data_IF_074239305481
#
_entry.id   IF_074239305481
#
_cell.length_a   1.000
_cell.length_b   1.000
_cell.length_c   1.000
_cell.angle_alpha   90.00
_cell.angle_beta   90.00
_cell.angle_gamma   90.00
#
_symmetry.space_group_name_H-M   'P 1'
#
loop_
_entity.id
_entity.type
_entity.pdbx_description
1 polymer ?
#
# COMPACT_ATOMS: atom_id res chain seq x y z
N UNK A 1 -7.53 94.58 29.84
CA UNK A 1 -7.03 93.84 29.00
C UNK A 1 -6.62 92.57 28.97
N UNK A 2 -5.64 92.18 30.32
CA UNK A 2 -4.74 90.88 30.75
C UNK A 2 -5.60 89.65 30.77
N UNK A 3 -7.07 90.18 31.95
CA UNK A 3 -8.02 88.85 32.53
C UNK A 3 -8.66 88.53 31.19
N UNK A 4 -9.48 89.44 29.92
CA UNK A 4 -9.71 88.34 28.51
C UNK A 4 -8.44 87.54 27.98
N UNK A 5 -7.15 87.69 27.93
CA UNK A 5 -6.21 87.32 27.17
C UNK A 5 -6.20 85.89 28.04
N UNK A 6 -5.93 86.04 28.98
CA UNK A 6 -5.88 84.53 30.39
C UNK A 6 -7.05 83.68 30.15
N UNK A 7 -8.14 84.13 29.72
CA UNK A 7 -9.68 83.68 29.88
C UNK A 7 -9.22 82.73 28.76
N UNK A 8 -8.97 83.03 27.35
CA UNK A 8 -8.57 82.92 26.01
C UNK A 8 -8.16 81.84 25.83
N UNK A 9 -6.72 82.21 27.24
CA UNK A 9 -5.91 81.41 26.67
C UNK A 9 -6.00 79.75 27.91
N UNK A 10 -6.92 80.09 28.67
CA UNK A 10 -7.53 78.62 29.07
C UNK A 10 -8.63 77.67 28.23
N UNK A 11 -9.60 78.75 27.62
CA UNK A 11 -9.89 77.74 26.57
C UNK A 11 -9.88 77.28 25.63
N UNK A 12 -8.75 77.94 25.02
CA UNK A 12 -7.47 77.01 23.78
C UNK A 12 -7.58 75.90 24.66
N UNK A 13 -6.33 76.05 25.90
CA UNK A 13 -6.10 74.64 26.19
C UNK A 13 -7.22 73.79 26.55
N UNK A 14 -7.93 73.94 26.90
CA UNK A 14 -9.05 72.76 27.26
C UNK A 14 -9.30 72.38 25.56
N UNK A 15 -9.56 72.54 24.84
CA UNK A 15 -9.92 72.38 23.50
C UNK A 15 -8.86 71.29 22.78
N UNK A 16 -7.73 72.34 22.75
CA UNK A 16 -6.61 71.20 22.90
C UNK A 16 -6.43 69.59 23.42
N UNK A 17 -6.51 69.89 24.75
CA UNK A 17 -6.98 68.65 25.49
C UNK A 17 -7.92 67.91 25.08
N UNK A 18 -9.14 68.04 24.45
CA UNK A 18 -10.14 67.41 24.25
C UNK A 18 -9.59 67.17 23.27
N UNK A 19 -9.10 67.50 22.23
CA UNK A 19 -8.67 67.15 20.67
C UNK A 19 -7.67 65.90 20.95
N UNK A 20 -7.08 66.03 22.08
CA UNK A 20 -5.69 65.10 22.20
C UNK A 20 -6.44 63.76 22.64
N UNK A 21 -7.56 63.87 23.20
CA UNK A 21 -8.20 63.18 24.14
C UNK A 21 -9.10 62.04 22.68
N UNK A 22 -9.67 62.83 21.77
CA UNK A 22 -10.30 62.15 21.28
C UNK A 22 -9.28 61.49 20.08
N UNK A 23 -8.43 61.94 19.98
CA UNK A 23 -6.93 61.13 18.43
C UNK A 23 -6.39 60.06 19.26
N UNK A 24 -6.52 60.13 20.83
CA UNK A 24 -6.03 58.95 21.88
C UNK A 24 -6.84 57.77 21.30
N UNK A 25 -8.14 58.56 21.94
CA UNK A 25 -9.20 57.49 21.95
C UNK A 25 -8.88 56.75 20.11
N UNK A 26 -9.25 57.19 19.16
CA UNK A 26 -8.88 57.11 18.08
C UNK A 26 -8.04 55.90 17.76
N UNK A 27 -6.80 56.22 18.26
CA UNK A 27 -5.56 55.41 18.13
C UNK A 27 -5.54 54.25 18.72
N UNK A 28 -6.35 54.26 20.11
CA UNK A 28 -6.77 53.04 21.09
C UNK A 28 -7.57 52.01 20.19
N UNK A 29 -9.26 52.71 19.75
CA UNK A 29 -9.66 51.80 18.83
C UNK A 29 -8.83 51.21 17.89
N UNK A 30 -8.52 52.33 16.91
CA UNK A 30 -8.04 51.41 15.61
C UNK A 30 -7.18 50.30 15.88
N UNK A 31 -5.81 50.13 17.02
CA UNK A 31 -5.25 49.45 17.68
C UNK A 31 -5.59 48.39 17.75
N UNK A 32 -6.58 48.42 18.81
CA UNK A 32 -7.84 47.42 19.05
C UNK A 32 -8.43 46.45 18.06
N UNK A 33 -9.23 46.72 17.22
CA UNK A 33 -9.47 46.53 15.81
C UNK A 33 -8.86 45.68 15.35
N UNK A 34 -7.85 46.44 14.75
CA UNK A 34 -6.28 45.76 14.27
C UNK A 34 -5.74 44.25 14.73
N UNK A 35 -5.52 44.58 16.27
CA UNK A 35 -5.78 43.16 16.72
C UNK A 35 -6.46 41.78 16.43
N UNK A 36 -7.64 42.39 16.68
CA UNK A 36 -9.00 41.44 16.70
C UNK A 36 -8.83 40.81 15.52
N UNK A 37 -8.30 41.44 14.50
CA UNK A 37 -8.53 41.25 12.84
C UNK A 37 -7.31 40.11 12.39
N UNK A 38 -6.03 40.78 13.15
CA UNK A 38 -5.14 39.81 12.98
C UNK A 38 -4.91 38.34 13.41
N UNK A 39 -5.94 37.81 14.87
CA UNK A 39 -6.35 36.99 15.65
C UNK A 39 -7.12 36.07 14.92
N UNK A 40 -7.99 36.53 13.99
CA UNK A 40 -8.49 36.05 13.21
C UNK A 40 -8.67 35.83 12.18
N UNK A 41 -7.22 36.03 11.70
CA UNK A 41 -7.15 36.10 10.06
C UNK A 41 -5.66 34.40 10.40
N UNK A 42 -5.06 34.74 11.47
CA UNK A 42 -4.26 33.78 12.02
C UNK A 42 -5.06 32.77 12.62
N UNK A 43 -6.16 32.49 12.80
CA UNK A 43 -7.53 31.42 13.49
C UNK A 43 -7.50 30.77 11.77
N UNK A 44 -8.11 31.88 11.01
CA UNK A 44 -8.47 31.50 9.87
C UNK A 44 -7.76 30.54 8.88
N UNK A 45 -6.52 30.72 8.96
CA UNK A 45 -5.11 30.26 8.58
C UNK A 45 -5.07 29.12 9.19
N UNK A 46 -4.92 29.01 10.25
CA UNK A 46 -4.44 27.49 11.21
C UNK A 46 -5.88 26.55 11.09
N UNK A 47 -7.24 27.50 10.65
CA UNK A 47 -8.31 26.18 10.83
C UNK A 47 -8.22 25.88 8.76
N UNK A 48 -8.08 26.53 7.85
CA UNK A 48 -7.98 26.06 6.57
C UNK A 48 -6.68 24.68 6.21
N UNK A 49 -5.27 24.86 7.11
CA UNK A 49 -4.21 23.90 7.09
C UNK A 49 -4.94 22.61 7.88
N UNK A 50 -5.95 22.93 8.87
CA UNK A 50 -6.00 22.25 9.66
C UNK A 50 -6.97 20.73 8.86
N UNK A 51 -8.47 22.04 7.77
CA UNK A 51 -9.04 21.21 6.95
C UNK A 51 -8.11 20.35 5.74
N UNK A 52 -7.39 21.00 5.38
CA UNK A 52 -6.36 20.54 4.50
C UNK A 52 -5.92 19.25 4.97
N UNK A 53 -5.19 19.12 5.65
CA UNK A 53 -4.32 18.61 6.56
C UNK A 53 -5.76 16.88 6.41
N UNK A 54 -6.49 17.13 7.15
CA UNK A 54 -7.83 16.62 7.24
C UNK A 54 -8.57 15.57 5.92
N UNK A 55 -8.60 16.48 5.32
CA UNK A 55 -8.65 15.91 3.51
C UNK A 55 -8.14 15.43 2.53
N UNK A 56 -6.29 15.65 3.17
CA UNK A 56 -5.58 14.85 2.66
C UNK A 56 -5.15 13.72 3.41
N UNK A 57 -5.47 13.61 4.54
CA UNK A 57 -5.54 11.96 5.30
C UNK A 57 -6.72 11.52 4.80
N UNK A 58 -8.12 11.83 4.76
CA UNK A 58 -9.13 11.24 3.87
C UNK A 58 -8.92 10.21 3.12
N UNK A 59 -8.38 11.87 2.38
CA UNK A 59 -8.10 10.84 0.82
C UNK A 59 -7.54 9.86 0.59
N UNK A 60 -6.08 10.01 1.31
CA UNK A 60 -5.31 8.46 1.30
C UNK A 60 -6.05 7.13 1.90
N UNK A 61 -7.03 7.52 3.08
CA UNK A 61 -7.49 6.25 3.85
C UNK A 61 -8.58 5.84 2.81
N UNK A 62 -9.22 6.86 2.13
CA UNK A 62 -10.23 6.32 1.07
C UNK A 62 -9.68 5.95 -0.36
N UNK A 63 -8.70 5.94 -0.67
CA UNK A 63 -7.91 5.16 -1.87
C UNK A 63 -7.60 3.91 -1.40
N UNK A 64 -6.62 3.94 0.21
CA UNK A 64 -6.27 2.66 0.68
C UNK A 64 -7.19 1.41 0.72
N UNK A 65 -8.32 2.08 0.96
CA UNK A 65 -9.68 1.46 1.32
C UNK A 65 -10.44 0.84 -0.43
N UNK A 66 -10.22 1.53 -1.17
CA UNK A 66 -10.44 1.49 -2.55
C UNK A 66 -9.42 0.36 -3.38
N UNK A 67 -8.69 0.63 -2.73
CA UNK A 67 -7.32 -0.22 -3.31
C UNK A 67 -7.68 -1.75 -2.86
N UNK A 68 -8.09 -1.80 -1.38
CA UNK A 68 -8.10 -3.26 -1.01
C UNK A 68 -8.51 -4.60 -1.50
N UNK A 69 -9.06 -4.38 -2.60
CA UNK A 69 -10.14 -5.56 -3.57
C UNK A 69 -8.87 -5.83 -4.42
N UNK A 70 -8.28 -4.89 -5.01
CA UNK A 70 -7.38 -5.21 -5.61
C UNK A 70 -5.82 -5.19 -5.30
N UNK A 71 -5.35 -4.94 -3.75
CA UNK A 71 -4.49 -5.77 -3.11
C UNK A 71 -5.01 -6.92 -2.74
N UNK A 72 -6.26 -7.96 -2.22
CA UNK A 72 -6.57 -9.04 -2.14
C UNK A 72 -6.28 -9.85 -3.61
N UNK A 73 -6.88 -9.41 -4.87
CA UNK A 73 -6.86 -9.89 -5.96
C UNK A 73 -5.31 -10.28 -6.11
N UNK A 74 -3.92 -9.15 -6.06
CA UNK A 74 -2.79 -9.65 -6.06
C UNK A 74 -2.21 -10.31 -5.09
N UNK A 75 -2.38 -10.27 -3.85
CA UNK A 75 -2.43 -11.43 -3.02
C UNK A 75 -2.78 -12.66 -3.09
N UNK A 76 -3.67 -13.30 -3.73
CA UNK A 76 -4.19 -14.49 -4.20
C UNK A 76 -3.28 -14.71 -5.54
N UNK A 77 -2.54 -14.30 -6.06
CA UNK A 77 -1.42 -14.87 -6.64
C UNK A 77 0.10 -15.75 -5.95
N UNK A 78 0.02 -15.20 -4.78
CA UNK A 78 0.98 -15.69 -3.76
C UNK A 78 0.91 -16.57 -3.14
N UNK A 79 1.64 -18.00 -2.93
CA UNK A 79 1.39 -18.65 -1.58
C UNK A 79 1.27 -18.29 -0.47
N UNK A 80 0.42 -17.94 0.35
CA UNK A 80 0.67 -17.56 1.47
C UNK A 80 1.70 -18.36 2.76
N UNK A 81 2.49 -17.44 3.66
CA UNK A 81 3.99 -17.91 4.04
C UNK A 81 3.57 -18.70 5.49
N UNK A 82 2.57 -19.03 5.78
CA UNK A 82 2.19 -20.51 6.34
C UNK A 82 2.28 -21.85 6.04
N UNK A 83 2.40 -23.35 6.76
CA UNK A 83 2.44 -24.46 6.45
C UNK A 83 0.83 -24.63 5.63
N UNK A 84 0.00 -24.04 6.31
CA UNK A 84 -1.29 -24.24 5.88
C UNK A 84 -1.40 -23.58 4.33
N UNK A 85 -0.99 -22.60 4.22
CA UNK A 85 -0.77 -21.85 2.91
C UNK A 85 -0.14 -22.55 1.86
N UNK A 86 1.30 -23.02 2.09
CA UNK A 86 2.44 -24.31 1.01
C UNK A 86 1.24 -25.60 1.27
N UNK A 87 0.23 -26.21 1.95
CA UNK A 87 0.02 -27.41 2.21
C UNK A 87 -1.29 -27.02 0.77
N UNK A 88 -2.12 -26.20 0.80
CA UNK A 88 -2.86 -25.37 0.07
C UNK A 88 -2.46 -25.47 -1.08
N UNK A 89 -1.64 -24.82 -1.95
CA UNK A 89 -0.78 -24.85 -2.68
C UNK A 89 -0.41 -26.28 -3.21
N UNK A 90 -0.09 -27.12 -2.81
CA UNK A 90 0.16 -28.72 -2.72
C UNK A 90 -0.63 -29.33 -3.92
N UNK A 91 -2.21 -29.22 -2.67
CA UNK A 91 -3.41 -29.65 -2.71
C UNK A 91 -3.98 -29.07 -4.17
N UNK A 92 -4.11 -27.84 -4.56
CA UNK A 92 -4.25 -27.45 -5.27
C UNK A 92 -3.53 -27.88 -7.03
N UNK A 93 -2.35 -28.14 -6.96
CA UNK A 93 -1.41 -28.88 -7.72
C UNK A 93 -1.80 -30.37 -7.90
N UNK A 94 -2.18 -30.75 -6.86
CA UNK A 94 -2.51 -32.26 -6.80
C UNK A 94 -3.87 -32.68 -7.96
N UNK A 95 -5.10 -31.41 -7.43
CA UNK A 95 -5.87 -31.31 -8.38
C UNK A 95 -6.45 -31.01 -9.46
N UNK A 96 -5.26 -30.29 -9.72
CA UNK A 96 -4.90 -30.12 -11.21
C UNK A 96 -4.50 -31.04 -11.70
N UNK A 97 -3.53 -31.76 -11.14
CA UNK A 97 -3.46 -33.33 -11.87
C UNK A 97 -4.50 -34.55 -11.93
N UNK A 98 -5.42 -34.58 -11.07
CA UNK A 98 -6.60 -35.29 -11.02
C UNK A 98 -7.58 -34.86 -12.14
N UNK A 99 -7.69 -33.26 -12.65
CA UNK A 99 -8.50 -33.09 -13.32
C UNK A 99 -7.98 -33.61 -14.62
N UNK A 100 -6.98 -33.48 -14.55
CA UNK A 100 -5.65 -33.94 -16.10
C UNK A 100 -5.86 -35.29 -16.10
N UNK A 101 -6.31 -35.80 -15.03
CA UNK A 101 -6.24 -37.53 -15.23
C UNK A 101 -4.36 -37.86 -15.33
N UNK A 102 -3.27 -37.04 -14.79
CA UNK A 102 -2.23 -37.19 -14.65
C UNK A 102 -1.90 -37.35 -13.02
N UNK A 103 -1.28 -38.66 -13.02
CA UNK A 103 -0.39 -38.60 -11.29
C UNK A 103 0.63 -37.48 -11.23
N UNK A 104 0.37 -36.85 -10.08
CA UNK A 104 1.72 -35.90 -9.64
C UNK A 104 1.80 -36.47 -8.12
N UNK A 105 3.50 -35.99 -8.37
CA UNK A 105 4.79 -36.41 -6.91
C UNK A 105 5.16 -35.51 -6.98
N UNK A 106 5.25 -34.81 -5.59
CA UNK A 106 6.38 -33.84 -5.09
C UNK A 106 7.30 -34.18 -4.29
N UNK A 107 8.16 -34.55 -5.03
CA UNK A 107 9.33 -35.01 -4.67
C UNK A 107 10.55 -34.64 -3.45
N UNK A 108 10.15 -32.85 -3.80
CA UNK A 108 10.86 -32.06 -2.87
C UNK A 108 10.71 -30.70 -3.04
N UNK A 109 10.56 -29.93 -1.55
CA UNK A 109 10.34 -28.82 -1.13
C UNK A 109 11.67 -27.68 -0.85
N UNK A 110 12.10 -26.61 -1.89
CA UNK A 110 12.73 -25.59 -1.32
C UNK A 110 12.62 -24.35 -1.24
N UNK A 111 12.66 -24.01 0.22
CA UNK A 111 12.81 -22.59 0.67
C UNK A 111 13.73 -21.75 0.23
N UNK A 112 13.45 -21.08 -1.17
CA UNK A 112 14.30 -19.97 -0.90
C UNK A 112 14.73 -18.83 -0.57
N UNK A 113 14.44 -19.02 0.78
CA UNK A 113 15.04 -18.07 1.82
C UNK A 113 15.73 -16.82 0.87
N UNK A 114 15.19 -15.52 0.43
CA UNK A 114 16.04 -14.41 0.18
C UNK A 114 17.10 -14.25 0.98
N UNK A 115 18.71 -14.16 -0.03
CA UNK A 115 19.78 -14.39 1.22
C UNK A 115 19.32 -13.43 1.69
N UNK A 116 19.95 -13.40 3.03
CA UNK A 116 19.70 -12.27 4.29
C UNK A 116 21.35 -11.43 3.80
N UNK A 117 21.40 -11.20 2.96
CA UNK A 117 22.66 -10.13 2.42
C UNK A 117 22.26 -8.95 2.78
N UNK A 118 22.52 -8.63 4.53
CA UNK A 118 22.74 -7.16 4.42
C UNK A 118 22.23 -5.76 3.38
N UNK A 119 21.22 -5.68 3.81
CA UNK A 119 19.95 -4.79 3.76
C UNK A 119 19.13 -4.72 4.94
N UNK A 120 18.48 -3.93 5.59
CA UNK A 120 17.08 -3.87 6.82
C UNK A 120 15.74 -3.60 5.60
N UNK A 121 15.83 -4.49 4.70
CA UNK A 121 15.09 -4.08 3.93
C UNK A 121 14.15 -5.00 4.04
N UNK A 122 12.49 -5.00 4.11
CA UNK A 122 11.79 -5.99 4.52
C UNK A 122 10.85 -6.58 3.20
N UNK A 123 12.23 -7.61 3.16
CA UNK A 123 11.49 -8.64 1.68
C UNK A 123 10.40 -9.05 2.00
N UNK A 124 9.05 -8.53 1.97
CA UNK A 124 7.95 -8.75 2.23
C UNK A 124 6.90 -10.19 1.25
N UNK A 125 8.00 -10.46 0.47
CA UNK A 125 8.18 -11.71 -0.91
C UNK A 125 9.35 -13.02 -1.08
N UNK A 126 8.97 -13.74 -0.93
CA UNK A 126 9.93 -14.62 -0.74
C UNK A 126 9.90 -16.01 -1.78
N UNK A 127 10.08 -17.08 -2.06
CA UNK A 127 10.14 -17.45 -3.34
C UNK A 127 10.30 -19.06 -2.60
N UNK A 128 9.62 -20.71 -3.19
CA UNK A 128 9.47 -21.38 -3.00
C UNK A 128 9.72 -22.71 -3.81
N UNK A 129 10.40 -22.89 -4.13
CA UNK A 129 10.97 -24.35 -5.21
C UNK A 129 10.08 -25.25 -4.87
N UNK A 130 10.00 -26.50 -5.91
CA UNK A 130 9.16 -27.64 -5.73
C UNK A 130 9.49 -27.96 -6.86
N UNK A 131 10.27 -29.35 -6.34
CA UNK A 131 10.42 -30.44 -7.41
C UNK A 131 9.11 -31.35 -7.53
N UNK A 132 8.20 -31.54 -8.97
CA UNK A 132 7.39 -32.33 -9.64
C UNK A 132 7.81 -32.95 -10.45
N UNK A 133 7.16 -34.70 -10.10
CA UNK A 133 6.93 -35.52 -11.21
C UNK A 133 5.62 -35.82 -11.30
N UNK A 134 5.45 -36.23 -12.52
CA UNK A 134 4.08 -36.05 -13.44
C UNK A 134 4.51 -37.45 -14.19
N UNK A 135 3.14 -38.39 -14.34
CA UNK A 135 2.95 -39.70 -15.24
C UNK A 135 1.72 -39.47 -16.37
N UNK A 136 1.25 -39.54 -17.17
CA UNK A 136 0.11 -40.04 -18.17
C UNK A 136 0.37 -39.72 -19.38
N UNK A 137 -0.58 -39.99 -20.04
CA UNK A 137 -0.67 -39.92 -21.52
C UNK A 137 -0.02 -38.58 -22.19
N UNK A 138 0.42 -38.25 -23.22
CA UNK A 138 1.13 -37.18 -23.84
C UNK A 138 0.54 -36.38 -23.58
N UNK A 139 -1.39 -36.42 -24.14
CA UNK A 139 -2.19 -35.02 -24.34
C UNK A 139 -2.90 -35.01 -22.74
N UNK A 140 -2.96 -35.52 -21.86
CA UNK A 140 -3.07 -35.26 -20.30
C UNK A 140 -1.70 -34.56 -19.96
N UNK A 141 -0.84 -34.79 -20.24
CA UNK A 141 0.56 -33.78 -19.68
C UNK A 141 0.58 -32.83 -20.42
N UNK A 142 0.39 -32.39 -21.68
CA UNK A 142 0.10 -31.13 -22.11
C UNK A 142 -1.09 -30.26 -21.56
N UNK A 143 -2.12 -31.38 -21.34
CA UNK A 143 -3.39 -30.53 -20.38
C UNK A 143 -2.90 -30.05 -19.13
N UNK A 144 -2.55 -31.03 -18.53
CA UNK A 144 -1.78 -30.30 -16.82
C UNK A 144 -1.16 -29.06 -17.33
N UNK A 145 -0.07 -28.84 -18.26
CA UNK A 145 0.77 -27.91 -18.44
C UNK A 145 -0.01 -26.68 -18.37
N UNK A 146 -0.84 -27.04 -19.90
CA UNK A 146 -1.97 -25.52 -19.73
C UNK A 146 -2.97 -24.85 -18.68
N UNK A 147 -3.36 -26.62 -17.96
CA UNK A 147 -4.31 -25.67 -16.83
C UNK A 147 -2.99 -24.93 -15.15
N UNK A 148 -1.41 -25.50 -15.28
CA UNK A 148 -0.58 -25.01 -14.44
C UNK A 148 -0.32 -23.63 -15.16
N UNK A 149 -0.52 -23.02 -16.12
CA UNK A 149 -0.31 -22.18 -16.88
C UNK A 149 -1.04 -20.96 -16.66
N UNK A 150 -2.31 -21.04 -16.45
CA UNK A 150 -3.89 -20.84 -16.25
C UNK A 150 -3.75 -19.90 -14.66
N UNK A 151 -3.17 -21.29 -13.97
CA UNK A 151 -3.59 -21.13 -12.60
C UNK A 151 -3.52 -19.76 -11.31
N UNK A 152 -3.82 -19.29 -10.85
CA UNK A 152 -4.16 -18.48 -10.07
C UNK A 152 -2.58 -18.00 -9.18
N UNK A 153 -1.24 -18.64 -9.64
CA UNK A 153 -0.30 -18.59 -8.75
C UNK A 153 0.87 -17.86 -9.63
N UNK A 154 2.13 -17.11 -9.64
CA UNK A 154 2.94 -16.80 -10.27
C UNK A 154 4.27 -17.94 -10.25
N UNK A 155 3.94 -18.76 -11.45
CA UNK A 155 4.85 -20.07 -11.35
C UNK A 155 5.91 -19.82 -12.66
N UNK A 156 7.34 -20.24 -11.90
CA UNK A 156 8.32 -20.05 -13.20
C UNK A 156 8.65 -21.33 -12.86
N UNK A 157 9.15 -21.96 -14.56
CA UNK A 157 9.20 -23.31 -14.53
C UNK A 157 11.33 -23.14 -15.14
N UNK A 158 12.07 -23.50 -14.08
CA UNK A 158 13.47 -23.91 -14.15
C UNK A 158 13.73 -24.34 -14.81
N UNK A 159 13.51 -25.52 -14.77
CA UNK A 159 13.69 -27.20 -15.35
C UNK A 159 12.53 -27.74 -15.62
N UNK A 160 12.74 -27.73 -17.17
CA UNK A 160 11.87 -29.24 -17.68
C UNK A 160 12.17 -30.33 -18.40
N UNK A 161 11.29 -31.52 -18.24
CA UNK A 161 12.31 -32.83 -18.70
C UNK A 161 11.07 -33.56 -19.29
N UNK A 162 10.94 -33.93 -20.21
CA UNK A 162 9.96 -35.00 -20.34
C UNK A 162 10.33 -36.18 -21.45
N UNK A 163 10.41 -37.30 -20.53
CA UNK A 163 10.68 -38.68 -21.54
C UNK A 163 9.36 -39.60 -21.55
N UNK A 164 9.40 -40.42 -22.93
CA UNK A 164 8.44 -41.39 -22.83
C UNK A 164 8.91 -42.18 -22.35
N UNK A 165 8.01 -43.06 -21.85
CA UNK A 165 8.52 -44.26 -20.68
C UNK A 165 8.53 -45.33 -21.73
N UNK A 166 10.29 -45.82 -21.48
CA UNK A 166 10.26 -46.96 -22.23
C UNK A 166 10.14 -48.48 -22.05
N UNK A 167 9.40 -49.02 -21.19
CA UNK A 167 8.23 -49.93 -21.04
C UNK A 167 7.89 -50.33 -22.34
N UNK A 168 7.60 -51.69 -22.39
CA UNK A 168 7.05 -51.84 -23.65
C UNK A 168 6.05 -52.43 -23.67
N UNK A 169 5.38 -51.41 -24.24
CA UNK A 169 3.50 -51.37 -24.71
C UNK A 169 3.17 -50.24 -24.06
N UNK A 170 4.30 -49.56 -23.31
CA UNK A 170 3.64 -48.24 -22.51
C UNK A 170 3.62 -46.63 -23.76
N UNK A 171 2.35 -46.01 -23.31
CA UNK A 171 1.81 -44.65 -23.71
C UNK A 171 2.27 -43.77 -22.87
N UNK A 172 2.76 -43.69 -21.62
CA UNK A 172 2.85 -43.18 -20.99
C UNK A 172 3.78 -42.26 -20.78
N UNK A 173 4.12 -41.19 -20.65
CA UNK A 173 5.22 -40.40 -19.94
C UNK A 173 5.55 -39.79 -18.74
N UNK A 174 6.58 -39.32 -18.86
CA UNK A 174 7.01 -38.55 -17.52
C UNK A 174 7.51 -37.86 -17.42
N UNK A 175 7.38 -36.86 -16.57
CA UNK A 175 7.79 -35.34 -16.40
C UNK A 175 8.66 -35.00 -15.44
N UNK A 176 9.37 -34.41 -15.36
CA UNK A 176 10.05 -33.83 -13.67
C UNK A 176 10.29 -32.20 -14.21
N UNK A 177 9.57 -31.75 -13.03
CA UNK A 177 9.80 -30.11 -13.09
C UNK A 177 9.99 -29.43 -12.45
N UNK A 178 11.09 -28.74 -12.51
CA UNK A 178 11.44 -27.64 -11.14
C UNK A 178 10.75 -26.28 -11.33
N UNK A 179 9.90 -25.99 -10.07
CA UNK A 179 9.25 -24.96 -10.14
C UNK A 179 9.54 -23.71 -9.17
N UNK A 180 9.66 -22.76 -9.51
CA UNK A 180 9.47 -21.92 -8.58
C UNK A 180 8.36 -21.19 -8.39
N UNK A 181 7.85 -20.69 -6.71
CA UNK A 181 6.65 -19.79 -6.79
C UNK A 181 6.74 -18.83 -5.64
N UNK A 182 5.99 -18.12 -6.02
CA UNK A 182 6.09 -16.65 -5.50
C UNK A 182 5.74 -16.94 -4.08
N UNK A 183 5.74 -16.29 -2.69
CA UNK A 183 5.35 -16.67 -1.25
C UNK A 183 5.37 -15.63 -0.40
N UNK A 184 4.38 -15.30 -0.02
CA UNK A 184 4.49 -13.92 1.01
C UNK A 184 5.34 -14.51 2.09
N UNK A 185 6.10 -13.20 2.59
CA UNK A 185 6.56 -13.63 4.06
C UNK A 185 5.57 -13.40 4.79
N UNK A 186 5.76 -14.44 6.17
CA UNK A 186 5.13 -14.22 7.47
C UNK A 186 4.95 -13.31 8.16
#
# INVERSE_FOLDING_TARGET
MKKRKEFLIKMLLVVIIANVIVLASMIFFYSMIKKTNQDIFDLETELLDWRKKQTESSLINDNLDDTARERYKINAYFVKGDKVGVANFIENLENIGKVSEVTVDVSGLFLKDSDKTNTEEIVEVGSMGLNLKIMGKWENVIHFLKLLEVAPYRITFEKVYLEKNSAENSVDWNGAFNINVMKLSE
#
